data_IF_527026325192
#
_entry.id   IF_527026325192
#
_cell.length_a   1.000
_cell.length_b   1.000
_cell.length_c   1.000
_cell.angle_alpha   90.00
_cell.angle_beta   90.00
_cell.angle_gamma   90.00
#
_symmetry.space_group_name_H-M   'P 1'
#
loop_
_entity.id
_entity.type
_entity.pdbx_description
1 polymer ?
#
# COMPACT_ATOMS: atom_id res chain seq x y z
N UNK A 1 -25.86 -16.97 74.23
CA UNK A 1 -26.92 -17.68 72.99
C UNK A 1 -26.72 -16.26 71.71
N UNK A 2 -27.02 -16.62 70.78
CA UNK A 2 -26.65 -17.16 69.38
C UNK A 2 -25.34 -16.56 68.66
N UNK A 3 -25.61 -17.90 67.78
CA UNK A 3 -24.31 -18.33 66.85
C UNK A 3 -24.00 -17.05 65.83
N UNK A 4 -23.08 -16.66 65.61
CA UNK A 4 -22.71 -16.06 64.59
C UNK A 4 -22.20 -16.91 63.54
N UNK A 5 -22.58 -17.35 62.26
CA UNK A 5 -22.68 -18.13 61.00
C UNK A 5 -21.76 -17.04 60.14
N UNK A 6 -20.43 -17.37 60.36
CA UNK A 6 -19.34 -16.70 59.20
C UNK A 6 -19.51 -17.22 57.76
N UNK A 7 -20.16 -16.67 56.72
CA UNK A 7 -20.67 -17.05 55.55
C UNK A 7 -19.34 -16.49 54.84
N UNK A 8 -18.75 -17.00 54.12
CA UNK A 8 -17.55 -17.18 53.31
C UNK A 8 -17.90 -16.89 51.77
N UNK A 9 -17.73 -15.75 51.60
CA UNK A 9 -18.50 -15.80 49.87
C UNK A 9 -16.86 -15.91 49.08
N UNK A 10 -17.19 -17.13 48.55
CA UNK A 10 -15.23 -16.66 47.64
C UNK A 10 -16.02 -16.38 46.06
N UNK A 11 -15.40 -15.23 46.06
CA UNK A 11 -15.62 -14.64 44.53
C UNK A 11 -14.68 -15.13 43.89
N UNK A 12 -15.12 -16.10 42.69
CA UNK A 12 -14.46 -16.56 41.34
C UNK A 12 -14.48 -15.48 40.89
N UNK A 13 -13.54 -14.37 40.22
CA UNK A 13 -12.82 -13.81 39.70
C UNK A 13 -12.47 -15.15 37.93
N UNK A 14 -13.61 -14.98 37.81
CA UNK A 14 -13.28 -15.36 35.93
C UNK A 14 -12.75 -14.62 34.97
N UNK A 15 -11.31 -14.62 34.92
CA UNK A 15 -10.55 -13.63 33.76
C UNK A 15 -11.27 -14.29 32.82
N UNK A 16 -12.27 -13.80 31.68
CA UNK A 16 -12.75 -13.69 30.44
C UNK A 16 -11.22 -13.16 29.92
N UNK A 17 -10.46 -13.98 29.64
CA UNK A 17 -9.14 -13.81 28.54
C UNK A 17 -10.15 -12.99 26.78
N UNK A 18 -10.10 -12.13 26.74
CA UNK A 18 -10.27 -11.26 25.35
C UNK A 18 -9.38 -11.85 24.32
N UNK A 19 -9.77 -12.66 22.81
CA UNK A 19 -8.88 -13.26 22.16
C UNK A 19 -8.37 -11.68 21.37
N UNK A 20 -6.81 -11.66 21.77
CA UNK A 20 -6.35 -10.22 21.03
C UNK A 20 -6.85 -10.66 19.26
N UNK A 21 -7.47 -10.06 19.08
CA UNK A 21 -8.01 -9.67 17.51
C UNK A 21 -6.68 -9.89 16.57
N UNK A 22 -6.16 -11.10 16.38
CA UNK A 22 -5.27 -10.62 15.61
C UNK A 22 -5.53 -10.10 13.90
N UNK A 23 -4.76 -9.23 13.93
CA UNK A 23 -5.01 -8.23 12.49
C UNK A 23 -4.99 -9.58 11.45
N UNK A 24 -5.86 -9.27 10.38
CA UNK A 24 -6.40 -10.30 9.11
C UNK A 24 -4.93 -10.91 8.60
N UNK A 25 -4.15 -11.53 9.45
CA UNK A 25 -3.00 -12.78 8.78
C UNK A 25 -3.94 -13.36 7.92
N UNK A 26 -3.06 -13.70 6.97
CA UNK A 26 -3.54 -15.16 5.71
C UNK A 26 -3.55 -15.99 6.48
N UNK A 27 -4.96 -16.52 6.40
CA UNK A 27 -4.96 -18.32 6.93
C UNK A 27 -3.86 -19.08 5.76
N UNK A 28 -3.58 -19.10 5.05
CA UNK A 28 -2.60 -19.40 4.14
C UNK A 28 -0.86 -19.91 4.85
N UNK A 29 -0.54 -20.54 4.17
CA UNK A 29 1.08 -21.01 4.89
C UNK A 29 1.34 -19.48 4.06
N UNK A 30 2.83 -19.46 4.78
CA UNK A 30 3.19 -18.60 4.42
C UNK A 30 4.35 -18.47 2.61
N UNK A 31 4.71 -19.80 2.20
CA UNK A 31 4.98 -20.11 1.11
C UNK A 31 4.09 -19.78 0.25
N UNK A 32 2.25 -20.03 0.64
CA UNK A 32 1.43 -19.90 -0.24
C UNK A 32 1.26 -18.00 -1.22
N UNK A 33 1.03 -17.52 0.72
CA UNK A 33 1.30 -15.83 0.67
C UNK A 33 2.26 -15.13 -0.09
N UNK A 34 3.65 -16.21 -0.02
CA UNK A 34 4.81 -15.47 -1.02
C UNK A 34 4.14 -15.48 -2.81
N UNK A 35 3.82 -16.85 -3.24
CA UNK A 35 3.56 -17.37 -4.52
C UNK A 35 2.27 -16.47 -4.98
N UNK A 36 1.72 -15.97 -3.73
CA UNK A 36 0.53 -15.45 -4.33
C UNK A 36 1.16 -13.37 -4.34
N UNK A 37 1.78 -12.89 -3.50
CA UNK A 37 2.23 -11.88 -3.85
C UNK A 37 3.54 -11.63 -4.92
N UNK A 38 4.19 -12.61 -5.27
CA UNK A 38 5.41 -13.32 -6.53
C UNK A 38 4.16 -12.64 -7.80
N UNK A 39 3.38 -13.64 -7.95
CA UNK A 39 2.16 -13.13 -8.76
C UNK A 39 1.39 -12.05 -9.10
N UNK A 40 1.59 -11.43 -7.75
CA UNK A 40 0.27 -9.96 -8.25
C UNK A 40 1.65 -8.44 -8.23
N UNK A 41 2.84 -8.74 -8.13
CA UNK A 41 3.76 -8.05 -8.18
C UNK A 41 4.41 -8.15 -9.95
N UNK A 42 4.69 -9.38 -10.11
CA UNK A 42 4.63 -9.52 -11.86
C UNK A 42 3.46 -8.88 -12.79
N UNK A 43 2.32 -8.79 -12.56
CA UNK A 43 1.15 -8.35 -13.48
C UNK A 43 0.60 -7.26 -12.27
N UNK A 44 1.54 -6.47 -11.82
CA UNK A 44 0.94 -5.40 -11.08
C UNK A 44 1.56 -3.86 -12.33
N UNK A 45 0.49 -3.21 -12.88
CA UNK A 45 0.69 -2.05 -13.29
C UNK A 45 1.83 -0.86 -12.57
N UNK A 46 2.77 -0.45 -13.01
CA UNK A 46 3.72 0.66 -12.68
C UNK A 46 4.02 1.80 -13.18
N UNK A 47 3.40 2.61 -12.98
CA UNK A 47 4.12 4.16 -13.48
C UNK A 47 5.02 4.53 -13.00
N UNK A 48 5.93 4.18 -11.76
CA UNK A 48 7.17 5.07 -11.18
C UNK A 48 7.39 6.16 -10.77
N UNK A 49 6.29 6.19 -10.22
CA UNK A 49 6.01 7.75 -9.03
C UNK A 49 6.65 7.07 -7.34
N UNK A 50 6.83 7.64 -6.60
CA UNK A 50 6.59 7.96 -5.29
C UNK A 50 6.06 9.10 -4.74
N UNK A 51 5.34 9.50 -4.23
CA UNK A 51 4.39 10.52 -3.36
C UNK A 51 4.39 10.53 -2.04
N UNK A 52 4.43 11.67 -1.41
CA UNK A 52 3.73 12.17 -0.19
C UNK A 52 2.92 13.23 -0.01
N UNK A 53 1.98 13.06 1.22
CA UNK A 53 1.42 14.11 1.27
C UNK A 53 1.47 15.47 1.38
N UNK A 54 0.52 16.19 0.46
CA UNK A 54 0.96 17.68 0.73
C UNK A 54 -0.39 18.30 1.25
N UNK A 55 0.04 19.70 0.96
CA UNK A 55 -0.74 20.36 1.41
C UNK A 55 -2.47 20.37 0.84
N UNK A 56 -3.44 20.71 1.72
CA UNK A 56 -4.96 20.78 0.87
C UNK A 56 -5.32 19.92 0.22
N UNK A 57 -4.67 18.36 1.18
CA UNK A 57 -5.62 17.01 0.98
C UNK A 57 -4.92 16.32 -0.87
N UNK A 58 -3.74 17.26 -0.80
CA UNK A 58 -2.99 16.50 -2.18
C UNK A 58 -2.05 15.54 -2.17
N UNK A 59 -1.18 15.14 -3.18
CA UNK A 59 -0.61 14.45 -2.78
C UNK A 59 0.62 14.78 -3.73
N UNK A 60 2.05 15.00 -3.21
CA UNK A 60 3.07 15.18 -4.14
C UNK A 60 3.98 14.06 -4.72
N UNK A 61 4.82 13.97 -5.86
CA UNK A 61 5.60 13.39 -6.29
C UNK A 61 6.92 13.42 -5.41
N UNK A 62 7.45 12.70 -4.43
CA UNK A 62 8.75 13.07 -3.64
C UNK A 62 9.53 11.99 -4.86
N UNK A 63 9.72 11.19 -5.78
CA UNK A 63 10.55 10.49 -6.48
C UNK A 63 10.15 10.49 -7.86
N UNK A 64 10.83 10.25 -9.16
CA UNK A 64 10.88 9.43 -10.11
C UNK A 64 11.86 8.98 -10.39
N UNK A 65 11.36 7.09 -10.49
CA UNK A 65 12.51 6.35 -10.97
C UNK A 65 12.59 6.60 -12.15
N UNK A 66 14.14 6.00 -12.36
CA UNK A 66 14.87 6.25 -13.40
C UNK A 66 14.17 5.20 -14.83
N UNK A 67 14.15 5.33 -15.84
CA UNK A 67 13.66 4.55 -16.53
C UNK A 67 12.27 4.22 -16.56
N UNK A 68 11.89 5.33 -15.95
CA UNK A 68 9.98 4.53 -15.76
C UNK A 68 9.03 5.05 -16.78
N UNK A 69 8.14 5.04 -16.90
CA UNK A 69 6.98 5.53 -17.14
C UNK A 69 6.85 6.44 -16.98
N UNK A 70 6.82 6.72 -15.83
CA UNK A 70 6.80 8.64 -15.50
C UNK A 70 8.09 9.09 -15.82
N UNK A 71 9.15 8.95 -15.99
CA UNK A 71 10.19 9.51 -16.25
C UNK A 71 10.11 9.91 -18.09
N UNK A 72 9.64 8.73 -18.33
CA UNK A 72 9.49 9.18 -20.13
C UNK A 72 8.30 10.51 -19.97
N UNK A 73 7.57 10.19 -19.19
CA UNK A 73 6.18 11.33 -19.39
C UNK A 73 6.26 12.76 -19.17
N UNK A 74 7.61 12.95 -18.40
CA UNK A 74 7.88 14.00 -17.89
C UNK A 74 7.93 14.66 -16.52
N UNK A 75 7.31 13.42 -15.87
CA UNK A 75 6.79 13.39 -14.60
C UNK A 75 8.15 13.91 -13.53
N UNK A 76 8.03 15.15 -12.59
CA UNK A 76 9.14 15.60 -12.05
C UNK A 76 8.69 15.87 -10.37
N UNK A 77 9.69 15.65 -9.45
CA UNK A 77 9.77 15.76 -8.25
C UNK A 77 9.15 17.34 -7.75
N UNK A 78 8.44 17.28 -7.27
CA UNK A 78 7.68 18.41 -6.51
C UNK A 78 6.26 18.65 -7.22
N UNK A 79 6.45 18.03 -8.40
CA UNK A 79 5.19 17.71 -8.90
C UNK A 79 3.44 17.80 -8.36
N UNK A 80 2.69 18.47 -8.19
CA UNK A 80 1.22 18.24 -7.17
C UNK A 80 0.10 17.29 -8.44
N UNK A 81 -0.30 15.93 -7.74
CA UNK A 81 -1.33 15.50 -8.52
C UNK A 81 -2.51 16.09 -8.32
N UNK A 82 -3.14 16.73 -9.51
CA UNK A 82 -4.57 17.13 -9.71
C UNK A 82 -5.48 15.98 -9.83
N UNK A 83 -5.24 15.86 -11.06
CA UNK A 83 -6.49 14.60 -11.76
C UNK A 83 -5.63 13.51 -12.35
N UNK A 84 -6.27 12.33 -12.25
CA UNK A 84 -5.79 11.40 -13.20
C UNK A 84 -7.16 10.41 -13.45
N UNK A 85 -6.99 10.34 -15.21
CA UNK A 85 -8.27 10.07 -15.93
C UNK A 85 -9.56 11.12 -16.00
N UNK A 86 -9.23 12.03 -15.47
CA UNK A 86 -10.14 13.33 -15.50
C UNK A 86 -10.79 13.02 -14.00
N UNK A 87 -10.99 12.30 -13.08
CA UNK A 87 -10.69 12.05 -11.63
C UNK A 87 -10.16 13.01 -10.55
N UNK A 88 -10.73 14.31 -9.99
CA UNK A 88 -9.79 14.31 -9.47
C UNK A 88 -9.42 13.59 -8.10
N UNK A 89 -7.92 14.01 -8.02
CA UNK A 89 -6.40 13.42 -7.26
C UNK A 89 -6.29 13.74 -6.03
N UNK A 90 -7.23 13.58 -5.14
CA UNK A 90 -7.50 14.16 -3.77
C UNK A 90 -7.79 12.95 -2.84
N UNK A 91 -7.01 13.32 -1.66
CA UNK A 91 -7.46 12.25 -0.32
C UNK A 91 -8.89 11.96 -0.18
N UNK A 92 -10.09 12.68 -0.39
CA UNK A 92 -11.32 12.83 -0.50
C UNK A 92 -12.06 12.17 -1.74
N UNK A 93 -11.30 12.32 -2.87
CA UNK A 93 -11.36 10.82 -3.17
C UNK A 93 -10.64 9.74 -3.68
N UNK A 94 -10.27 9.24 -2.63
CA UNK A 94 -9.53 8.32 -2.88
C UNK A 94 -10.12 6.81 -3.64
N UNK A 95 -11.60 6.98 -3.32
CA UNK A 95 -12.36 5.77 -3.65
C UNK A 95 -12.62 5.55 -5.18
N UNK A 96 -12.57 7.40 -5.85
CA UNK A 96 -12.74 6.88 -7.21
C UNK A 96 -11.35 6.90 -7.88
N UNK A 97 -10.20 7.38 -7.41
CA UNK A 97 -8.53 7.30 -7.70
C UNK A 97 -8.51 5.51 -7.75
N UNK A 98 -9.05 5.03 -6.91
CA UNK A 98 -8.95 3.53 -6.68
C UNK A 98 -9.51 3.00 -7.57
N UNK A 99 -10.95 2.65 -7.58
CA UNK A 99 -11.41 2.47 -9.03
C UNK A 99 -10.62 2.98 -10.07
N UNK A 100 -11.03 3.65 -10.53
CA UNK A 100 -9.66 4.26 -12.00
C UNK A 100 -8.22 3.59 -11.92
N UNK A 101 -7.68 3.28 -11.09
CA UNK A 101 -6.75 2.32 -11.38
C UNK A 101 -6.75 1.10 -11.55
N UNK A 102 -7.85 0.33 -10.77
CA UNK A 102 -8.21 -1.07 -10.90
C UNK A 102 -8.65 -1.14 -12.46
N UNK A 103 -8.78 -0.43 -13.11
CA UNK A 103 -9.26 -0.72 -14.56
C UNK A 103 -8.13 -0.78 -15.41
N UNK A 104 -6.74 -0.65 -14.91
CA UNK A 104 -5.32 -0.27 -15.51
C UNK A 104 -4.71 -1.37 -15.60
N UNK A 105 -4.72 -1.91 -16.55
CA UNK A 105 -3.39 -2.57 -16.95
C UNK A 105 -1.52 -2.46 -17.05
N UNK A 106 -0.90 -3.35 -17.28
CA UNK A 106 0.73 -3.37 -18.18
C UNK A 106 -0.04 -2.66 -19.27
N UNK A 107 1.02 -1.50 -20.36
CA UNK A 107 0.06 -1.22 -21.30
C UNK A 107 -0.60 -0.06 -21.42
N UNK A 108 -1.64 -0.20 -20.59
CA UNK A 108 -2.59 1.39 -20.50
C UNK A 108 -2.55 2.27 -20.44
N UNK A 109 -2.33 3.40 -21.31
CA UNK A 109 -2.38 4.69 -21.09
C UNK A 109 -2.98 5.39 -19.85
N UNK A 110 -2.21 6.41 -19.79
CA UNK A 110 -2.70 6.94 -18.03
C UNK A 110 -2.31 8.68 -18.46
N UNK A 111 -3.44 9.15 -18.44
CA UNK A 111 -3.67 10.63 -18.14
C UNK A 111 -3.49 11.32 -16.85
N UNK A 112 -2.76 12.14 -16.30
CA UNK A 112 -2.22 13.10 -15.35
C UNK A 112 -2.40 14.38 -15.92
N UNK A 113 -2.68 14.81 -14.68
CA UNK A 113 -2.56 16.08 -14.38
C UNK A 113 -2.26 17.34 -13.24
N UNK A 114 -0.94 17.60 -13.32
CA UNK A 114 -0.18 17.88 -12.30
C UNK A 114 -0.06 19.16 -12.30
N UNK A 115 0.26 19.91 -10.96
CA UNK A 115 0.44 21.21 -10.71
C UNK A 115 2.11 21.41 -10.71
N UNK A 116 3.00 22.19 -11.55
CA UNK A 116 4.38 22.49 -11.45
C UNK A 116 4.34 24.02 -11.44
N UNK A 117 4.80 24.33 -10.33
CA UNK A 117 5.43 25.63 -10.31
C UNK A 117 4.11 27.04 -10.18
N UNK A 118 2.84 26.34 -10.16
CA UNK A 118 1.60 26.72 -10.29
C UNK A 118 0.49 26.98 -11.54
N UNK A 119 1.42 26.42 -12.80
CA UNK A 119 0.60 25.98 -13.75
C UNK A 119 0.08 24.59 -13.77
N UNK A 120 -0.87 24.29 -14.50
CA UNK A 120 -1.36 22.75 -14.87
C UNK A 120 -0.68 22.59 -16.11
N UNK A 121 -0.20 20.98 -16.10
CA UNK A 121 0.85 20.50 -16.71
C UNK A 121 -0.13 18.82 -17.19
N UNK A 122 -0.15 18.60 -18.40
CA UNK A 122 -0.64 17.16 -18.66
C UNK A 122 0.36 16.40 -19.30
N UNK A 123 0.35 14.95 -18.35
CA UNK A 123 1.46 14.14 -18.88
C UNK A 123 0.68 13.19 -19.17
N UNK A 124 0.74 12.24 -20.42
CA UNK A 124 0.40 10.80 -20.84
C UNK A 124 1.54 9.75 -20.65
N UNK A 125 0.87 8.69 -20.22
CA UNK A 125 1.76 7.52 -19.31
C UNK A 125 1.04 6.52 -20.12
N UNK A 126 2.10 5.25 -20.58
CA UNK A 126 1.74 4.45 -20.65
C UNK A 126 2.43 3.01 -19.66
N UNK A 127 1.65 2.58 -19.15
CA UNK A 127 2.05 1.70 -17.79
C UNK A 127 2.96 0.76 -17.91
N UNK A 128 4.23 0.34 -17.35
CA UNK A 128 5.06 -0.97 -17.20
C UNK A 128 5.20 -1.50 -16.31
N UNK A 129 5.44 -3.21 -16.73
CA UNK A 129 5.65 -3.92 -15.34
C UNK A 129 6.60 -3.15 -14.54
N UNK A 130 6.32 -3.76 -12.88
CA UNK A 130 7.58 -3.66 -11.92
C UNK A 130 8.81 -4.16 -12.36
N UNK A 131 10.00 -3.08 -12.41
CA UNK A 131 11.03 -3.66 -12.78
C UNK A 131 11.32 -4.71 -11.93
N UNK A 132 12.15 -5.77 -12.14
CA UNK A 132 12.28 -6.89 -11.25
C UNK A 132 13.08 -6.92 -9.78
N UNK A 133 14.24 -5.80 -9.89
CA UNK A 133 14.67 -5.44 -8.78
C UNK A 133 13.65 -4.82 -7.87
N UNK A 134 12.89 -4.13 -8.33
CA UNK A 134 11.75 -3.56 -7.38
C UNK A 134 10.99 -4.62 -6.51
N UNK A 135 10.35 -5.75 -7.62
CA UNK A 135 9.39 -6.74 -7.35
C UNK A 135 10.41 -7.62 -6.17
N UNK A 136 11.77 -7.77 -6.58
CA UNK A 136 12.31 -8.12 -5.09
C UNK A 136 12.36 -7.89 -3.75
N UNK A 137 12.37 -6.34 -4.15
CA UNK A 137 12.78 -5.49 -2.81
C UNK A 137 11.46 -5.50 -2.00
N UNK A 138 10.22 -5.30 -3.12
CA UNK A 138 8.41 -5.39 -2.06
C UNK A 138 8.24 -6.86 -1.55
N UNK A 139 9.03 -8.32 -2.08
CA UNK A 139 8.77 -9.17 -1.66
C UNK A 139 9.52 -9.22 -0.84
N UNK A 140 10.82 -8.78 -0.19
CA UNK A 140 11.76 -9.40 0.60
C UNK A 140 10.74 -8.09 1.91
N UNK A 141 10.73 -7.10 1.44
CA UNK A 141 9.40 -6.40 2.66
C UNK A 141 8.02 -6.60 3.18
N UNK A 142 7.91 -7.19 2.17
CA UNK A 142 6.31 -7.46 2.49
C UNK A 142 6.42 -9.04 3.71
N UNK A 143 7.40 -10.05 3.16
CA UNK A 143 7.96 -11.24 4.36
C UNK A 143 8.01 -10.82 5.49
N UNK A 144 9.26 -9.71 5.28
CA UNK A 144 9.96 -9.27 7.27
C UNK A 144 9.07 -8.66 7.61
N UNK A 145 7.40 -8.08 7.08
CA UNK A 145 6.61 -7.30 7.51
C UNK A 145 5.54 -8.49 8.56
N UNK A 146 5.09 -9.34 7.10
CA UNK A 146 4.06 -10.37 7.26
C UNK A 146 4.77 -12.02 7.78
N UNK A 147 5.90 -12.26 7.75
CA UNK A 147 6.01 -13.70 7.82
C UNK A 147 7.70 -12.98 8.48
N UNK A 148 7.64 -12.85 9.53
CA UNK A 148 9.13 -12.67 10.20
C UNK A 148 9.54 -13.92 10.64
N UNK A 149 9.28 -14.74 10.70
CA UNK A 149 9.89 -16.09 10.87
C UNK A 149 10.71 -17.05 9.63
N UNK A 150 9.66 -16.17 8.22
CA UNK A 150 10.22 -16.76 7.11
C UNK A 150 11.19 -15.77 6.53
N UNK A 151 12.49 -15.44 7.29
CA UNK A 151 13.30 -14.93 6.54
C UNK A 151 14.28 -14.96 5.66
N UNK A 152 13.60 -14.55 4.59
CA UNK A 152 14.62 -14.91 3.28
C UNK A 152 16.10 -15.35 3.71
N UNK A 153 16.80 -16.12 3.64
CA UNK A 153 18.04 -16.27 3.57
C UNK A 153 18.86 -15.52 2.60
N UNK A 154 19.34 -14.18 3.12
CA UNK A 154 20.06 -13.60 2.07
C UNK A 154 21.13 -14.33 1.90
N UNK A 155 21.30 -14.50 0.21
CA UNK A 155 22.57 -15.35 -0.53
C UNK A 155 23.68 -14.48 0.34
N UNK A 156 24.58 -15.00 0.37
CA UNK A 156 25.95 -14.54 0.19
C UNK A 156 26.06 -14.55 -0.48
#
# INVERSE_FOLDING_TARGET
>A
MKKLITALLMVSALVLALPAAAGSRCDASADECIEKMKTKLAEKAWLGIEYDKADYGRWSVRKVHANSPAEQAGFQQGDVLIAMQGEDYSMENKKAIKAAWADLGVGSDVQYVVKREGSKVKLDAVLAHVPQELQQQWLVEYVQENHPEHRLASSN
#
